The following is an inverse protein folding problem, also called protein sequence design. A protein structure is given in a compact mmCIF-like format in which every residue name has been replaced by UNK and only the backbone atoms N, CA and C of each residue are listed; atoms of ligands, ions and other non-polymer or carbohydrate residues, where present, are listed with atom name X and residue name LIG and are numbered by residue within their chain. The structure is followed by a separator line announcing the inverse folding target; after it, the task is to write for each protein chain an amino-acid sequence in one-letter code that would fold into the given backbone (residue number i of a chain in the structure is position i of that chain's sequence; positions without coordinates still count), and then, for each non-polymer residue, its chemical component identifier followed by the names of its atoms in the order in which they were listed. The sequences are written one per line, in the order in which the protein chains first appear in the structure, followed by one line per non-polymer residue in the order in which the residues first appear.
data_IF_890004259553
#
_entry.id   IF_890004259553
#
_cell.length_a   1.000
_cell.length_b   1.000
_cell.length_c   1.000
_cell.angle_alpha   90.00
_cell.angle_beta   90.00
_cell.angle_gamma   90.00
#
_symmetry.space_group_name_H-M   'P 1'
#
loop_
_entity.id
_entity.type
_entity.pdbx_description
1 polymer ?
#
# COMPACT_ATOMS: atom_id res chain seq x y z
N UNK A 1 12.23 5.30 -5.44
CA UNK A 1 12.09 3.78 -4.65
C UNK A 1 11.51 4.17 -3.65
N UNK A 2 10.07 3.30 -3.57
CA UNK A 2 9.13 4.08 -2.66
C UNK A 2 8.57 2.53 -2.22
N UNK A 3 7.97 2.07 -0.94
CA UNK A 3 7.15 1.64 0.08
C UNK A 3 5.30 2.16 -0.53
N UNK A 4 5.27 0.97 -0.99
CA UNK A 4 3.38 1.70 -1.26
C UNK A 4 2.35 0.85 -0.74
N UNK A 5 1.51 1.49 -0.01
CA UNK A 5 0.42 0.66 0.89
C UNK A 5 -0.74 0.36 0.30
N UNK A 6 -2.27 -0.34 0.69
CA UNK A 6 -2.79 -0.95 -0.05
C UNK A 6 -3.87 0.10 -0.06
N UNK A 7 -3.87 1.46 0.23
CA UNK A 7 -4.88 2.26 0.18
C UNK A 7 -4.18 3.21 -1.08
N UNK A 8 -2.85 3.38 -1.20
CA UNK A 8 -2.64 3.67 -2.45
C UNK A 8 -2.44 2.86 -3.99
N UNK A 9 -2.56 1.89 -3.76
CA UNK A 9 -2.51 0.84 -4.22
C UNK A 9 -3.72 0.56 -4.99
N UNK A 10 -4.96 0.63 -4.23
CA UNK A 10 -6.64 0.39 -4.28
C UNK A 10 -6.69 1.75 -5.47
N UNK A 11 -6.28 2.86 -4.77
CA UNK A 11 -6.28 4.20 -5.83
C UNK A 11 -6.44 3.98 -7.44
N UNK A 12 -4.72 4.01 -7.15
CA UNK A 12 -3.93 2.81 -8.40
C UNK A 12 -5.00 2.71 -9.46
N UNK A 13 -5.09 1.21 -8.97
CA UNK A 13 -6.43 -0.09 -9.69
C UNK A 13 -7.58 0.94 -9.87
N UNK A 14 -8.25 1.79 -9.20
CA UNK A 14 -9.55 2.42 -9.35
C UNK A 14 -9.55 3.07 -10.08
N UNK A 15 -8.48 3.67 -10.47
CA UNK A 15 -9.03 5.09 -11.39
C UNK A 15 -8.29 5.16 -12.66
N UNK A 16 -9.18 5.10 -13.87
CA UNK A 16 -8.92 5.09 -14.57
C UNK A 16 -7.76 6.98 -15.09
N UNK A 17 -8.44 8.32 -14.41
CA UNK A 17 -8.17 9.58 -14.41
C UNK A 17 -6.61 9.71 -14.03
N UNK A 18 -6.08 8.50 -13.47
CA UNK A 18 -5.14 8.77 -12.66
C UNK A 18 -3.75 8.08 -13.75
N UNK A 19 -4.00 7.23 -14.82
CA UNK A 19 -3.35 6.96 -15.78
C UNK A 19 -2.31 6.92 -15.96
N UNK A 20 -1.80 8.08 -15.66
CA UNK A 20 -0.66 8.90 -16.48
C UNK A 20 0.48 8.26 -15.16
N UNK A 21 -0.41 8.84 -13.97
CA UNK A 21 0.52 8.67 -13.03
C UNK A 21 0.95 7.50 -11.99
N UNK A 22 -0.14 6.77 -12.94
CA UNK A 22 -0.27 5.28 -12.51
C UNK A 22 0.80 4.34 -12.99
N UNK A 23 1.45 5.06 -14.24
CA UNK A 23 2.18 4.12 -15.06
C UNK A 23 3.54 4.78 -14.36
N UNK A 24 3.80 6.25 -13.78
CA UNK A 24 5.07 6.80 -13.52
C UNK A 24 5.57 6.31 -12.46
N UNK A 25 4.21 5.95 -11.32
CA UNK A 25 4.52 4.99 -10.32
C UNK A 25 5.04 3.67 -10.49
N UNK A 26 4.43 2.81 -11.40
CA UNK A 26 4.14 1.58 -11.49
C UNK A 26 6.18 1.53 -12.38
N UNK A 27 5.93 2.67 -12.98
CA UNK A 27 7.62 2.74 -13.66
C UNK A 27 8.76 2.54 -12.23
N UNK A 28 9.01 3.23 -11.45
CA UNK A 28 9.53 3.55 -9.97
C UNK A 28 9.59 1.65 -9.38
N UNK A 29 11.30 1.73 -8.77
CA UNK A 29 10.69 0.54 -7.76
C UNK A 29 9.91 0.41 -6.90
N UNK A 30 9.17 -0.26 -6.64
CA UNK A 30 8.14 -0.77 -5.77
C UNK A 30 8.17 -1.56 -4.58
N UNK A 31 8.60 -1.35 -3.42
CA UNK A 31 8.51 -2.02 -2.40
C UNK A 31 7.61 -2.28 -1.61
N UNK A 32 6.85 -3.41 -0.97
CA UNK A 32 5.93 -3.37 0.30
C UNK A 32 6.04 -4.71 0.71
N UNK A 33 5.31 -4.89 2.04
CA UNK A 33 5.49 -5.66 2.67
C UNK A 33 4.73 -6.93 2.16
N UNK A 34 4.29 -8.17 2.37
CA UNK A 34 4.03 -9.47 1.74
C UNK A 34 2.53 -9.33 1.87
N UNK A 35 1.87 -8.57 3.15
CA UNK A 35 0.43 -8.80 3.46
C UNK A 35 -0.33 -7.55 2.52
N UNK A 36 0.58 -6.68 1.83
CA UNK A 36 0.20 -5.76 0.81
C UNK A 36 -0.92 -6.63 -0.18
N UNK A 37 -0.69 -7.90 -0.30
CA UNK A 37 -1.87 -8.53 -1.14
C UNK A 37 -3.24 -8.86 -0.45
N UNK A 38 -2.95 -9.48 0.46
CA UNK A 38 -4.55 -9.96 1.34
C UNK A 38 -5.43 -8.67 1.63
N UNK A 39 -4.75 -7.16 1.92
CA UNK A 39 -5.19 -6.23 2.32
C UNK A 39 -5.88 -5.34 0.54
N UNK A 40 -5.32 -5.67 0.03
CA UNK A 40 -5.80 -4.94 -1.26
C UNK A 40 -6.51 -6.10 -2.21
N UNK A 41 -7.24 -7.03 -1.77
CA UNK A 41 -7.92 -7.79 -1.95
C UNK A 41 -9.11 -7.89 -0.94
N UNK A 42 -9.01 -7.85 0.36
CA UNK A 42 -10.05 -7.25 0.87
C UNK A 42 -10.55 -5.76 0.80
N UNK A 43 -9.60 -4.64 0.28
CA UNK A 43 -10.31 -3.77 0.18
C UNK A 43 -11.02 -3.72 -1.37
N UNK A 44 -10.62 -4.32 -2.52
CA UNK A 44 -11.05 -5.00 -3.77
C UNK A 44 -12.77 -5.42 -3.27
N UNK A 45 -12.89 -6.40 -2.37
CA UNK A 45 -13.89 -7.28 -2.16
C UNK A 45 -14.69 -6.16 -1.26
N UNK A 46 -14.50 -5.42 -0.74
CA UNK A 46 -15.34 -4.16 0.39
C UNK A 46 -15.95 -3.10 -0.69
N UNK A 47 -15.40 -2.93 -2.09
CA UNK A 47 -15.69 -2.07 -2.36
C UNK A 47 -16.69 -2.35 -3.54
N UNK A 48 -16.73 -4.14 -3.77
CA UNK A 48 -17.59 -4.64 -4.69
C UNK A 48 -18.66 -5.21 -3.74
N UNK A 49 -18.76 -5.30 -2.40
CA UNK A 49 -19.55 -5.49 -1.55
C UNK A 49 -20.58 -4.02 -1.12
N UNK A 50 -19.92 -2.81 -1.31
CA UNK A 50 -20.57 -1.66 -1.34
C UNK A 50 -21.03 -1.21 -2.40
N UNK A 51 -20.87 -2.34 -3.48
CA UNK A 51 -21.40 -1.33 -4.37
C UNK A 51 -20.60 -0.29 -5.81
N UNK A 52 -19.29 0.12 -4.88
CA UNK A 52 -18.44 1.11 -5.77
C UNK A 52 -18.15 0.76 -6.72
N UNK A 53 -17.28 -0.46 -7.31
CA UNK A 53 -17.37 -1.08 -8.15
C UNK A 53 -18.18 -2.66 -8.43
N UNK A 54 -18.15 -3.03 -9.59
CA UNK A 54 -18.88 -4.31 -10.03
C UNK A 54 -18.08 -5.51 -9.60
N UNK A 55 -18.64 -6.67 -8.94
CA UNK A 55 -17.78 -7.75 -8.83
C UNK A 55 -16.54 -8.04 -10.10
N UNK A 56 -17.43 -8.14 -11.25
CA UNK A 56 -16.36 -8.26 -12.27
C UNK A 56 -15.16 -7.31 -12.47
N UNK A 57 -15.41 -6.48 -12.29
CA UNK A 57 -14.34 -4.77 -12.23
C UNK A 57 -13.15 -5.59 -10.86
N UNK A 58 -14.00 -5.31 -9.60
CA UNK A 58 -13.15 -5.84 -8.71
C UNK A 58 -11.85 -6.93 -8.95
N UNK A 59 -12.79 -8.26 -9.63
CA UNK A 59 -12.14 -9.56 -9.69
C UNK A 59 -10.94 -9.29 -10.69
N UNK A 60 -11.24 -8.70 -11.74
CA UNK A 60 -10.07 -8.06 -12.81
C UNK A 60 -8.92 -7.73 -12.08
N UNK A 61 -9.01 -6.49 -11.41
CA UNK A 61 -8.09 -6.07 -10.54
C UNK A 61 -7.43 -6.83 -9.83
N UNK A 62 -7.80 -7.94 -9.23
CA UNK A 62 -7.40 -8.85 -8.30
C UNK A 62 -6.44 -9.83 -9.04
N UNK A 63 -6.85 -10.00 -10.14
CA UNK A 63 -5.92 -11.14 -11.38
C UNK A 63 -4.85 -10.06 -11.62
N UNK A 64 -5.09 -8.65 -12.04
CA UNK A 64 -3.85 -8.22 -12.34
C UNK A 64 -2.67 -7.51 -11.22
N UNK A 65 -3.52 -8.22 -9.67
CA UNK A 65 -2.39 -7.93 -8.95
C UNK A 65 -1.10 -8.74 -9.05
N UNK A 66 -0.93 -9.76 -9.54
CA UNK A 66 0.14 -10.82 -10.19
C UNK A 66 0.98 -10.68 -10.90
N UNK A 67 0.57 -9.53 -12.04
CA UNK A 67 1.28 -8.62 -12.84
C UNK A 67 2.35 -7.34 -12.29
N UNK A 68 1.75 -6.70 -11.34
CA UNK A 68 2.02 -5.83 -11.03
C UNK A 68 3.88 -5.72 -10.39
N UNK A 69 4.30 -4.94 -10.78
CA UNK A 69 6.13 -5.09 -10.30
C UNK A 69 6.31 -4.49 -9.33
N UNK A 70 5.71 -4.73 -7.91
CA UNK A 70 6.07 -4.41 -6.69
C UNK A 70 6.90 -5.32 -6.03
N UNK A 71 7.65 -5.03 -5.53
CA UNK A 71 8.84 -6.07 -4.47
C UNK A 71 7.97 -6.09 -3.23
N UNK A 72 7.61 -7.64 -2.83
CA UNK A 72 7.34 -8.08 -1.74
C UNK A 72 8.31 -8.19 -0.70
N UNK A 73 7.52 -7.74 0.38
CA UNK A 73 9.29 -8.02 1.34
C UNK A 73 8.53 -8.65 2.28
N UNK A 74 8.93 -10.45 2.44
CA UNK A 74 8.66 -11.11 4.06
C UNK A 74 8.93 -10.12 5.49
N UNK A 75 8.04 -9.89 6.53
CA UNK A 75 8.49 -9.26 7.52
C UNK A 75 9.01 -9.88 8.41
N UNK A 76 9.12 -11.09 9.33
CA UNK A 76 9.64 -11.65 10.19
C UNK A 76 10.94 -10.75 11.03
N UNK A 77 11.92 -10.38 10.12
CA UNK A 77 13.20 -9.98 10.63
C UNK A 77 12.45 -8.30 10.55
N UNK A 78 11.41 -7.71 10.89
CA UNK A 78 11.49 -6.93 11.58
C UNK A 78 10.17 -6.55 12.57
N UNK A 79 10.33 -7.69 13.26
CA UNK A 79 8.96 -8.25 14.42
C UNK A 79 9.32 -6.95 15.12
N UNK A 80 10.30 -6.90 15.77
CA UNK A 80 11.04 -5.93 17.16
C UNK A 80 10.23 -4.31 17.00
N UNK A 81 10.70 -3.92 15.39
CA UNK A 81 10.30 -2.55 15.18
C UNK A 81 9.15 -2.53 14.72
N UNK A 82 8.19 -3.51 14.06
CA UNK A 82 6.26 -3.16 14.23
C UNK A 82 6.16 -3.26 15.28
N UNK A 83 6.81 -4.31 16.43
CA UNK A 83 5.78 -4.22 17.98
C UNK A 83 6.51 -2.93 18.48
N UNK A 84 7.90 -2.25 18.21
CA UNK A 84 7.57 -0.77 18.81
C UNK A 84 6.96 0.58 18.31
N UNK A 85 6.65 0.12 16.71
CA UNK A 85 5.81 1.13 16.19
C UNK A 85 4.39 1.04 16.44
N UNK A 86 3.90 -0.51 16.86
CA UNK A 86 2.26 -0.44 17.46
C UNK A 86 1.92 0.34 18.67
N UNK A 87 2.69 1.66 19.20
CA UNK A 87 2.15 2.09 20.38
C UNK A 87 1.06 3.21 19.73
N UNK A 88 1.48 3.30 18.34
CA UNK A 88 0.91 4.62 17.96
C UNK A 88 0.10 4.26 16.31
N UNK A 89 0.38 3.62 15.89
CA UNK A 89 0.20 2.41 14.71
C UNK A 89 -0.32 1.19 15.28
N UNK A 90 -1.57 0.36 14.00
CA UNK A 90 -1.73 -0.43 14.07
C UNK A 90 -0.39 -1.45 13.33
N UNK A 91 -0.48 -3.03 14.05
CA UNK A 91 0.76 -3.44 13.40
C UNK A 91 0.56 -3.37 12.02
N UNK A 92 -0.49 -3.73 11.31
CA UNK A 92 -0.46 -3.74 10.04
C UNK A 92 0.20 -2.20 9.28
N UNK A 93 0.09 -1.32 9.94
CA UNK A 93 0.00 0.39 9.03
C UNK A 93 1.60 0.18 10.08
N UNK A 94 1.76 -0.69 10.93
CA UNK A 94 3.84 -0.30 11.46
C UNK A 94 4.27 -1.25 10.10
N UNK A 95 4.28 -2.54 9.38
CA UNK A 95 4.93 -3.32 8.44
C UNK A 95 4.98 -1.94 7.51
N UNK A 96 4.19 -1.08 7.05
CA UNK A 96 4.54 -0.52 5.96
C UNK A 96 5.71 0.82 6.53
N UNK A 97 5.34 1.48 7.76
CA UNK A 97 6.30 2.15 8.49
C UNK A 97 7.71 1.32 8.63
N UNK A 98 7.76 0.38 8.95
CA UNK A 98 9.10 0.11 9.18
C UNK A 98 9.78 -0.30 8.14
N UNK A 99 9.27 -0.57 7.13
CA UNK A 99 9.41 -1.26 6.17
C UNK A 99 10.15 0.21 5.45
N UNK A 100 9.50 1.01 5.45
CA UNK A 100 10.40 2.34 4.90
C UNK A 100 11.35 3.02 5.56
N UNK A 101 11.43 2.60 6.75
CA UNK A 101 12.72 3.21 7.47
C UNK A 101 13.71 2.38 7.48
N UNK A 102 13.54 1.03 7.08
CA UNK A 102 14.82 0.47 6.97
C UNK A 102 15.23 0.35 5.76
N UNK A 103 14.38 0.44 4.61
CA UNK A 103 14.96 1.01 3.23
C UNK A 103 15.62 2.21 3.15
N UNK A 104 15.04 2.99 4.00
CA UNK A 104 15.15 4.52 3.81
C UNK A 104 14.50 5.17 2.69
N UNK A 105 13.13 4.88 2.16
CA UNK A 105 12.50 5.19 1.33
C UNK A 105 10.74 5.68 1.48
N UNK A 106 10.56 6.35 0.61
CA UNK A 106 9.39 7.10 1.30
C UNK A 106 7.82 6.39 1.10
N UNK A 107 7.24 6.53 2.34
CA UNK A 107 6.18 5.89 1.86
C UNK A 107 4.84 6.39 0.88
N UNK A 108 4.15 5.66 0.66
CA UNK A 108 3.60 6.04 -0.54
C UNK A 108 1.96 5.69 0.13
N UNK A 109 0.81 6.05 0.55
CA UNK A 109 -0.51 6.42 1.07
C UNK A 109 -1.44 6.82 0.29
N UNK A 110 -2.26 6.91 0.57
CA UNK A 110 -3.69 7.37 0.38
C UNK A 110 -4.54 7.54 1.74
N UNK A 111 -4.21 6.73 3.13
CA UNK A 111 -4.68 7.12 3.83
C UNK A 111 -3.90 7.96 4.64
N UNK A 112 -4.73 9.83 4.97
CA UNK A 112 -4.34 10.44 5.64
C UNK A 112 -4.05 10.36 7.18
N UNK A 113 -5.23 9.63 8.20
CA UNK A 113 -4.48 9.44 9.57
C UNK A 113 -2.93 8.48 9.37
N UNK A 114 -2.78 7.58 8.53
CA UNK A 114 -1.74 6.82 8.69
C UNK A 114 -0.55 7.73 8.56
N UNK A 115 -0.95 8.75 7.00
CA UNK A 115 0.22 9.63 6.63
C UNK A 115 0.81 10.54 7.25
N UNK A 116 -0.30 11.12 8.82
CA UNK A 116 -0.09 11.90 9.98
C UNK A 116 1.04 11.36 10.52
N UNK A 117 0.56 10.08 11.10
CA UNK A 117 1.63 8.99 12.30
C UNK A 117 2.76 8.56 11.27
N UNK A 118 2.94 8.29 10.49
CA UNK A 118 3.97 7.69 9.68
C UNK A 118 5.17 9.28 9.27
N UNK A 119 4.68 10.33 9.04
CA UNK A 119 5.72 11.65 9.09
C UNK A 119 6.36 11.44 10.28
N UNK A 120 6.30 10.84 11.19
CA UNK A 120 7.30 11.15 12.27
C UNK A 120 8.26 10.40 12.02
N UNK A 121 8.29 9.47 11.51
CA UNK A 121 9.47 8.33 11.40
C UNK A 121 9.73 8.37 9.92
N UNK A 122 8.99 8.64 8.61
CA UNK A 122 9.34 8.45 7.07
C UNK A 122 9.13 9.67 6.51
N UNK A 123 9.67 9.92 5.47
CA UNK A 123 8.79 10.94 4.55
C UNK A 123 7.61 10.28 3.92
N UNK A 124 6.27 10.82 3.85
CA UNK A 124 5.19 10.18 3.12
C UNK A 124 4.79 11.34 2.01
N UNK A 125 4.28 10.60 0.68
CA UNK A 125 3.47 10.86 -0.04
C UNK A 125 2.20 10.61 -0.24
N UNK A 126 0.92 11.91 -0.10
CA UNK A 126 0.15 11.38 -0.52
C UNK A 126 -0.37 11.31 -1.91
N UNK A 127 -1.46 10.23 -2.17
CA UNK A 127 -1.52 9.98 -3.95
C UNK A 127 -3.12 10.63 -3.84
N UNK A 128 -3.27 12.00 -4.60
CA UNK A 128 -4.59 12.58 -4.88
C UNK A 128 -4.59 11.94 -6.11
#
# INVERSE_FOLDING_TARGET
MSVIDASALIEILLKDETAAKSRRLLSHDLFAPAILIPETVNALKKSARLKLVTKAIARDKVAFLSLLPIDLVPMQRLSLEIWQLSDSLSAYDACYVSLAMQLEHTLITNDRRLAKEARRFVDVTILD
#
